data_IF_053040179813
#
_entry.id   IF_053040179813
#
_cell.length_a   1.000
_cell.length_b   1.000
_cell.length_c   1.000
_cell.angle_alpha   90.00
_cell.angle_beta   90.00
_cell.angle_gamma   90.00
#
_symmetry.space_group_name_H-M   'P 1'
#
loop_
_entity.id
_entity.type
_entity.pdbx_description
1 polymer ?
#
# COMPACT_ATOMS: atom_id res chain seq x y z
N UNK A 1 15.55 -3.93 7.55
CA UNK A 1 13.99 -2.28 7.82
C UNK A 1 13.28 -2.83 6.79
N UNK A 2 12.38 -2.11 7.22
CA UNK A 2 11.15 -2.15 5.90
C UNK A 2 10.54 -0.96 5.56
N UNK A 3 10.10 -0.34 4.95
CA UNK A 3 9.38 0.56 4.01
C UNK A 3 7.60 0.74 3.15
N UNK A 4 6.74 1.28 3.86
CA UNK A 4 5.98 1.38 3.01
C UNK A 4 5.32 2.80 2.00
N UNK A 5 4.08 2.67 1.46
CA UNK A 5 3.02 4.21 0.97
C UNK A 5 2.10 3.25 0.96
N UNK A 6 1.48 4.31 1.50
CA UNK A 6 -0.34 4.48 2.11
C UNK A 6 -0.59 6.17 0.97
N UNK A 7 -1.39 5.09 0.23
CA UNK A 7 -2.39 6.29 -0.84
C UNK A 7 -3.56 6.84 0.08
N UNK A 8 -3.83 7.69 0.20
CA UNK A 8 -5.32 8.10 0.97
C UNK A 8 -5.52 9.34 -0.01
N UNK A 9 -6.91 9.03 0.29
CA UNK A 9 -7.95 10.55 -0.31
C UNK A 9 -8.97 11.24 0.16
N UNK A 10 -9.95 11.92 -0.10
CA UNK A 10 -11.20 12.25 0.59
C UNK A 10 -12.44 12.26 -0.69
N UNK A 11 -13.11 11.25 -0.23
CA UNK A 11 -14.16 10.60 -1.12
C UNK A 11 -15.81 11.73 -0.97
N UNK A 12 -15.24 12.73 -0.73
CA UNK A 12 -16.63 13.58 0.03
C UNK A 12 -17.16 13.84 0.87
N UNK A 13 -16.81 12.69 1.92
CA UNK A 13 -17.72 12.66 3.23
C UNK A 13 -16.12 12.30 4.09
N UNK A 14 -15.26 11.80 3.91
CA UNK A 14 -14.42 11.11 5.13
C UNK A 14 -13.12 11.09 4.40
N UNK A 15 -11.47 10.69 4.57
CA UNK A 15 -10.69 10.81 4.08
C UNK A 15 -10.57 8.67 4.40
N UNK A 16 -10.57 8.32 3.20
CA UNK A 16 -10.18 6.61 2.91
C UNK A 16 -8.88 6.38 2.83
N UNK A 17 -8.89 5.41 3.20
CA UNK A 17 -7.32 4.57 3.01
C UNK A 17 -6.99 3.60 2.20
N UNK A 18 -6.12 3.20 1.18
CA UNK A 18 -6.08 2.33 0.21
C UNK A 18 -5.13 1.46 0.76
N UNK A 19 -5.96 -0.10 1.28
CA UNK A 19 -4.69 -0.89 1.64
C UNK A 19 -5.12 -1.71 0.92
N UNK A 20 -4.29 -3.07 0.87
CA UNK A 20 -3.82 -3.99 0.28
C UNK A 20 -4.18 -5.59 0.73
N UNK A 21 -4.77 -6.42 0.39
CA UNK A 21 -5.24 -7.95 0.72
C UNK A 21 -3.80 -8.74 0.41
N UNK A 22 -3.13 -9.27 1.74
CA UNK A 22 -2.69 -10.36 0.84
C UNK A 22 -3.20 -11.78 1.39
N UNK A 23 -2.25 -12.99 1.09
CA UNK A 23 -3.03 -14.05 0.30
C UNK A 23 -3.33 -14.89 1.40
N UNK A 24 -2.88 -14.47 2.57
CA UNK A 24 -3.51 -14.98 4.45
C UNK A 24 -4.84 -14.63 4.63
N UNK A 25 -5.20 -13.41 3.62
CA UNK A 25 -6.68 -12.45 3.81
C UNK A 25 -6.07 -11.29 5.06
N UNK A 26 -4.93 -10.91 5.46
CA UNK A 26 -4.50 -9.61 5.92
C UNK A 26 -4.30 -8.62 5.13
N UNK A 27 -5.01 -7.47 5.80
CA UNK A 27 -4.89 -5.85 4.82
C UNK A 27 -3.15 -5.29 5.72
N UNK A 28 -2.82 -4.74 4.83
CA UNK A 28 -1.52 -3.79 4.85
C UNK A 28 -1.54 -2.45 3.99
N UNK A 29 -0.44 -1.68 4.66
CA UNK A 29 -0.17 -0.72 3.52
C UNK A 29 0.73 -1.44 2.26
N UNK A 30 1.07 -0.52 1.13
CA UNK A 30 1.97 -1.21 -0.15
C UNK A 30 3.44 -1.05 0.66
N UNK A 31 4.20 -2.42 0.81
CA UNK A 31 5.80 -1.80 0.92
C UNK A 31 6.25 -3.46 1.81
N UNK A 32 7.39 -3.48 2.07
CA UNK A 32 7.99 -4.68 1.89
C UNK A 32 9.89 -4.49 2.66
N UNK A 33 10.42 -5.32 2.42
CA UNK A 33 12.12 -5.22 3.28
C UNK A 33 12.89 -4.69 2.05
N UNK A 34 13.38 -3.46 2.82
CA UNK A 34 15.08 -2.90 1.85
C UNK A 34 15.74 -4.49 1.57
N UNK A 35 16.16 -4.16 -0.28
CA UNK A 35 17.45 -4.77 -0.55
C UNK A 35 18.65 -5.48 0.01
N UNK A 36 19.24 -4.13 0.33
CA UNK A 36 20.48 -4.04 1.30
C UNK A 36 20.24 -3.23 1.90
N UNK A 37 21.57 -2.87 3.05
CA UNK A 37 22.02 -1.83 4.24
C UNK A 37 22.00 -0.51 3.52
N UNK A 38 21.55 -0.08 1.91
CA UNK A 38 22.10 0.82 1.57
C UNK A 38 21.34 1.65 0.83
N UNK A 39 19.87 0.60 0.83
CA UNK A 39 18.54 1.25 0.00
C UNK A 39 17.82 2.41 1.23
N UNK A 40 17.58 3.32 0.98
CA UNK A 40 16.88 4.28 1.88
C UNK A 40 15.33 3.77 1.89
N UNK A 41 14.54 3.99 3.12
CA UNK A 41 13.23 3.82 3.58
C UNK A 41 12.77 4.42 2.67
N UNK A 42 12.96 5.24 2.17
CA UNK A 42 11.94 6.48 0.90
C UNK A 42 11.73 5.18 -0.27
N UNK A 43 13.70 5.03 -1.06
CA UNK A 43 13.56 4.21 -2.01
C UNK A 43 12.96 2.83 -1.94
N UNK A 44 13.23 2.12 -1.05
CA UNK A 44 12.27 1.00 -0.58
C UNK A 44 10.79 1.08 -0.54
N UNK A 45 10.37 2.12 0.23
CA UNK A 45 8.55 2.48 0.18
C UNK A 45 8.16 2.73 -1.47
N UNK A 46 8.87 3.22 -1.99
CA UNK A 46 8.50 3.53 -3.34
C UNK A 46 8.82 1.92 -4.53
N UNK A 47 10.19 1.40 -4.30
CA UNK A 47 10.07 0.24 -5.08
C UNK A 47 9.04 -0.77 -4.95
N UNK A 48 8.98 -1.22 -3.33
CA UNK A 48 8.19 -2.19 -3.18
C UNK A 48 6.46 -1.32 -3.38
N UNK A 49 5.92 -0.50 -3.12
CA UNK A 49 4.79 0.10 -3.50
C UNK A 49 4.28 -0.21 -5.16
N UNK A 50 5.39 0.35 -5.86
CA UNK A 50 5.55 0.40 -7.26
C UNK A 50 5.26 -1.54 -7.71
N UNK A 51 5.97 -2.29 -7.06
CA UNK A 51 5.31 -3.90 -7.27
C UNK A 51 4.34 -3.73 -6.85
N UNK A 52 3.65 -3.92 -5.57
CA UNK A 52 2.66 -4.45 -4.94
C UNK A 52 1.39 -3.68 -5.79
N UNK A 53 1.65 -2.50 -5.99
CA UNK A 53 0.35 -1.80 -6.86
C UNK A 53 0.47 -2.42 -8.61
N UNK A 54 1.13 -3.24 -8.78
CA UNK A 54 1.59 -3.55 -10.03
C UNK A 54 1.47 -2.15 -11.10
N UNK A 55 2.22 -1.18 -10.63
CA UNK A 55 2.31 0.03 -11.49
C UNK A 55 1.11 0.55 -11.85
N UNK A 56 -0.31 0.62 -10.70
CA UNK A 56 -1.45 0.79 -10.62
C UNK A 56 -1.34 3.09 -10.57
N UNK A 57 -0.57 3.48 -10.17
CA UNK A 57 -0.22 4.64 -9.92
C UNK A 57 0.57 5.32 -10.98
N UNK A 58 0.96 4.74 -11.61
CA UNK A 58 2.20 4.84 -12.90
C UNK A 58 3.53 4.18 -12.52
N UNK A 59 4.49 4.72 -13.28
CA UNK A 59 5.82 4.22 -13.36
C UNK A 59 6.23 4.16 -12.13
N UNK A 60 7.53 3.33 -11.55
CA UNK A 60 8.24 3.96 -10.10
C UNK A 60 8.39 5.62 -10.18
N UNK A 61 8.87 6.14 -11.31
CA UNK A 61 9.68 7.40 -11.20
C UNK A 61 7.86 8.55 -10.80
N UNK A 62 7.01 8.25 -11.58
CA UNK A 62 5.88 9.13 -11.49
C UNK A 62 5.13 8.66 -9.91
N UNK A 63 5.28 7.55 -9.48
CA UNK A 63 5.13 7.08 -8.15
C UNK A 63 5.73 8.01 -7.28
N UNK A 64 7.25 7.95 -7.57
CA UNK A 64 8.10 9.10 -6.48
C UNK A 64 7.61 10.39 -6.48
N UNK A 65 7.62 10.82 -7.26
CA UNK A 65 7.05 11.97 -7.59
C UNK A 65 5.93 12.65 -6.82
N UNK A 66 4.92 11.54 -7.09
CA UNK A 66 3.35 11.76 -6.85
C UNK A 66 3.70 11.93 -5.04
N UNK A 67 4.18 10.64 -4.58
CA UNK A 67 4.74 10.72 -2.77
C UNK A 67 4.91 12.58 -2.73
N UNK A 68 6.52 12.23 -3.23
CA UNK A 68 6.44 13.73 -3.18
C UNK A 68 6.03 14.90 -2.68
N UNK A 69 5.05 15.34 -3.65
CA UNK A 69 4.49 16.35 -3.94
C UNK A 69 3.20 16.47 -3.34
N UNK A 70 2.52 15.09 -2.90
CA UNK A 70 1.36 15.09 -2.22
C UNK A 70 1.47 14.21 -0.84
N UNK A 71 2.91 14.71 -0.35
CA UNK A 71 3.00 14.14 1.03
C UNK A 71 2.24 14.26 1.91
N UNK A 72 2.02 14.02 3.22
CA UNK A 72 1.15 14.03 4.11
C UNK A 72 2.03 14.08 5.75
N UNK A 73 2.10 12.60 5.88
CA UNK A 73 3.08 12.39 7.21
C UNK A 73 3.80 11.00 6.48
N UNK A 74 4.35 10.93 7.60
CA UNK A 74 5.15 9.41 7.89
C UNK A 74 4.79 8.91 9.24
N UNK A 75 4.91 7.38 9.26
CA UNK A 75 5.06 7.06 10.86
C UNK A 75 5.88 5.98 10.34
N UNK A 76 7.16 5.96 11.92
CA UNK A 76 8.41 5.43 11.68
C UNK A 76 7.95 4.56 13.10
N UNK A 77 7.44 3.36 13.42
CA UNK A 77 7.69 2.52 14.13
C UNK A 77 8.95 1.22 14.57
N UNK A 78 9.15 0.97 15.15
CA UNK A 78 10.01 0.09 15.25
C UNK A 78 11.31 0.02 13.97
N UNK A 79 11.16 -1.28 13.06
CA UNK A 79 11.80 -0.96 11.79
C UNK A 79 10.98 -0.97 10.43
N UNK A 80 10.08 -0.23 11.09
CA UNK A 80 9.04 0.15 9.39
C UNK A 80 8.93 1.52 9.32
N UNK A 81 8.51 1.80 8.73
CA UNK A 81 8.26 3.13 7.61
C UNK A 81 7.61 3.32 6.73
N UNK A 82 5.89 3.71 7.23
CA UNK A 82 4.94 4.43 6.31
C UNK A 82 5.18 5.72 6.26
N UNK A 83 4.98 5.76 4.75
CA UNK A 83 4.45 7.36 3.89
C UNK A 83 3.24 7.65 3.67
N UNK A 84 2.66 8.37 3.84
CA UNK A 84 1.17 8.91 4.02
C UNK A 84 1.21 9.91 2.44
N UNK A 85 0.16 9.74 1.73
CA UNK A 85 0.52 10.85 0.76
C UNK A 85 -0.90 10.83 -0.15
N UNK A 86 -1.27 11.90 -0.32
CA UNK A 86 -3.05 12.52 -0.94
C UNK A 86 -3.00 11.60 -2.29
N UNK A 87 -4.03 11.31 -3.10
CA UNK A 87 -3.77 10.85 -4.24
C UNK A 87 -5.75 11.28 -5.11
N UNK A 88 -6.23 11.67 -5.78
CA UNK A 88 -7.42 11.76 -6.02
C UNK A 88 -8.35 10.34 -5.93
N UNK A 89 -9.41 10.88 -5.45
CA UNK A 89 -10.12 9.85 -5.05
C UNK A 89 -10.90 8.67 -6.39
N UNK A 90 -10.73 8.06 -7.05
CA UNK A 90 -11.56 6.78 -7.48
C UNK A 90 -11.51 5.86 -7.43
N UNK A 91 -13.34 5.98 -7.20
CA UNK A 91 -14.03 4.77 -6.94
C UNK A 91 -14.21 3.23 -7.47
N UNK A 92 -13.38 3.42 -8.76
CA UNK A 92 -13.00 2.28 -9.91
C UNK A 92 -11.88 1.58 -9.69
N UNK A 93 -10.85 2.24 -8.62
CA UNK A 93 -9.07 2.12 -8.37
C UNK A 93 -8.78 0.41 -8.24
N UNK A 94 -10.11 0.66 -6.86
CA UNK A 94 -10.37 -0.97 -6.45
C UNK A 94 -10.73 -2.10 -7.78
N UNK A 95 -11.28 -1.87 -8.80
CA UNK A 95 -11.79 -2.11 -9.54
C UNK A 95 -10.90 -2.93 -10.72
N UNK A 96 -10.22 -1.56 -11.04
CA UNK A 96 -9.41 -1.59 -12.08
C UNK A 96 -8.07 -3.25 -11.56
N UNK A 97 -7.70 -2.86 -10.65
CA UNK A 97 -6.67 -3.50 -9.75
C UNK A 97 -6.80 -5.00 -9.53
N UNK A 98 -8.22 -5.20 -9.10
CA UNK A 98 -8.44 -6.49 -8.69
C UNK A 98 -8.71 -7.06 -10.12
N UNK A 99 -9.68 -6.72 -10.90
CA UNK A 99 -9.87 -7.34 -12.07
C UNK A 99 -8.18 -7.80 -12.99
N UNK A 100 -7.36 -6.93 -13.11
CA UNK A 100 -5.84 -7.09 -13.38
C UNK A 100 -5.23 -8.49 -12.82
N UNK A 101 -5.55 -8.01 -11.48
CA UNK A 101 -4.99 -9.37 -10.57
C UNK A 101 -5.45 -11.01 -11.50
N UNK A 102 -6.96 -10.77 -11.14
CA UNK A 102 -7.77 -12.59 -11.48
C UNK A 102 -7.59 -12.20 -12.61
N UNK A 103 -7.12 -11.19 -13.95
CA UNK A 103 -7.00 -11.65 -14.97
C UNK A 103 -5.35 -12.55 -15.23
N UNK A 104 -4.28 -11.98 -14.33
CA UNK A 104 -3.08 -12.72 -14.32
C UNK A 104 -2.98 -13.83 -13.91
N UNK A 105 -3.94 -13.94 -12.86
CA UNK A 105 -4.01 -15.49 -11.77
C UNK A 105 -4.47 -16.69 -12.68
N UNK A 106 -5.72 -15.94 -13.99
CA UNK A 106 -6.12 -17.07 -14.50
C UNK A 106 -5.25 -17.24 -15.68
N UNK A 107 -4.62 -16.15 -16.25
CA UNK A 107 -3.61 -16.55 -17.57
C UNK A 107 -1.81 -16.68 -17.40
N UNK A 108 -1.54 -16.67 -16.10
CA UNK A 108 -0.41 -16.59 -15.71
C UNK A 108 -0.07 -17.04 -14.49
N UNK A 109 -0.44 -18.07 -14.04
CA UNK A 109 -0.40 -18.74 -12.79
C UNK A 109 1.17 -18.48 -12.13
N UNK A 110 2.01 -19.56 -12.86
CA UNK A 110 3.68 -19.19 -12.49
C UNK A 110 4.23 -17.88 -11.97
N UNK A 111 3.25 -17.05 -12.81
CA UNK A 111 3.81 -15.44 -12.13
C UNK A 111 3.42 -14.97 -10.22
N UNK A 112 2.12 -14.96 -10.13
CA UNK A 112 1.89 -15.36 -9.05
C UNK A 112 2.40 -16.00 -7.83
N UNK A 113 2.79 -17.26 -8.41
CA UNK A 113 3.03 -18.36 -7.58
C UNK A 113 4.89 -18.59 -7.28
N UNK A 114 5.18 -17.66 -7.92
CA UNK A 114 6.81 -16.97 -7.67
C UNK A 114 6.86 -15.96 -6.77
N UNK A 115 6.83 -16.71 -5.61
CA UNK A 115 7.28 -16.05 -4.43
C UNK A 115 8.45 -15.29 -3.78
N UNK A 116 9.33 -15.36 -4.98
CA UNK A 116 10.52 -14.74 -4.94
C UNK A 116 10.49 -13.49 -5.59
N UNK A 117 9.91 -13.18 -6.01
CA UNK A 117 9.92 -11.48 -7.18
C UNK A 117 9.06 -10.45 -6.49
N UNK A 118 8.62 -11.18 -5.40
CA UNK A 118 7.60 -9.66 -4.89
C UNK A 118 6.92 -9.50 -5.55
N UNK A 119 6.26 -9.53 -6.56
CA UNK A 119 5.27 -9.28 -7.24
C UNK A 119 3.66 -9.98 -7.18
N UNK A 120 2.56 -9.61 -7.10
CA UNK A 120 1.26 -9.72 -6.97
C UNK A 120 0.89 -10.40 -5.36
N UNK A 121 2.05 -10.04 -4.81
CA UNK A 121 2.19 -10.34 -3.20
C UNK A 121 0.32 -9.79 -2.62
N UNK A 122 0.16 -8.98 -2.95
CA UNK A 122 -1.52 -8.06 -2.46
C UNK A 122 -2.45 -8.56 -4.24
N UNK A 123 -3.26 -9.53 -3.48
CA UNK A 123 -4.64 -9.98 -4.32
C UNK A 123 -5.72 -9.34 -4.57
N UNK A 124 -6.11 -8.27 -3.85
CA UNK A 124 -6.99 -7.06 -3.56
C UNK A 124 -6.82 -6.09 -2.85
N UNK A 125 -7.17 -4.54 -3.73
CA UNK A 125 -6.97 -3.69 -2.89
C UNK A 125 -8.42 -3.03 -2.40
N UNK A 126 -8.92 -2.32 -1.43
CA UNK A 126 -10.11 -1.15 -1.05
C UNK A 126 -9.71 -0.54 -0.34
N UNK A 127 -10.87 0.66 -0.69
CA UNK A 127 -10.59 1.96 0.14
C UNK A 127 -11.42 1.42 1.67
N UNK A 128 -10.78 1.88 2.27
CA UNK A 128 -11.52 1.98 3.88
C UNK A 128 -11.89 3.43 4.52
N UNK A 129 -12.69 3.72 5.11
CA UNK A 129 -12.65 4.45 6.55
C UNK A 129 -11.81 4.33 7.68
N UNK A 130 -11.50 5.29 8.27
CA UNK A 130 -10.86 4.80 9.91
C UNK A 130 -11.88 4.12 10.47
N UNK A 131 -13.35 3.93 10.57
CA UNK A 131 -13.72 2.90 11.43
C UNK A 131 -14.26 1.47 10.75
N UNK A 132 -14.12 1.45 9.34
CA UNK A 132 -13.40 0.08 8.92
C UNK A 132 -12.24 -0.66 9.22
N UNK A 133 -11.10 0.30 9.28
CA UNK A 133 -10.27 -0.35 9.75
C UNK A 133 -9.95 -1.38 11.40
N UNK A 134 -10.73 -0.23 11.86
CA UNK A 134 -10.86 -0.93 13.71
C UNK A 134 -10.93 -3.04 13.08
N UNK A 135 -11.69 -3.12 12.15
CA UNK A 135 -12.63 -3.87 11.95
C UNK A 135 -11.76 -5.09 10.73
N UNK A 136 -10.88 -4.28 10.50
CA UNK A 136 -10.42 -5.25 9.69
C UNK A 136 -9.02 -6.48 10.37
N UNK A 137 -8.77 -7.32 9.36
CA UNK A 137 -7.73 -8.60 9.93
C UNK A 137 -6.50 -8.18 9.59
N UNK A 138 -5.55 -7.09 10.36
CA UNK A 138 -4.53 -6.21 10.31
C UNK A 138 -3.44 -7.13 9.96
N UNK A 139 -2.46 -7.03 9.27
CA UNK A 139 -1.00 -7.57 9.71
C UNK A 139 -0.62 -7.01 11.10
N UNK A 140 0.15 -8.35 12.11
CA UNK A 140 0.22 -7.54 13.16
C UNK A 140 1.73 -6.70 13.28
N UNK A 141 2.53 -6.23 12.93
CA UNK A 141 3.36 -5.38 12.43
C UNK A 141 2.82 -4.10 12.16
N UNK A 142 1.69 -4.18 11.22
CA UNK A 142 1.16 -3.11 10.41
C UNK A 142 -0.02 -2.31 11.43
N UNK A 143 -0.31 -2.64 12.27
CA UNK A 143 -1.82 -2.72 13.28
C UNK A 143 -1.30 -1.18 13.71
N UNK A 144 0.12 -1.54 14.32
CA UNK A 144 0.39 0.19 15.59
C UNK A 144 0.52 1.12 14.66
N UNK A 145 0.98 0.43 13.24
CA UNK A 145 1.84 1.88 12.18
C UNK A 145 0.00 2.50 11.92
N UNK A 146 -0.80 1.73 11.30
CA UNK A 146 -1.77 2.37 11.20
C UNK A 146 -2.41 3.31 12.26
N UNK A 147 -2.34 2.67 13.24
CA UNK A 147 -3.10 2.97 14.54
C UNK A 147 -2.47 4.75 14.58
N UNK A 148 -1.09 4.60 14.93
CA UNK A 148 -0.61 5.82 14.81
C UNK A 148 -0.79 6.85 13.98
N UNK A 149 -1.07 6.45 12.76
CA UNK A 149 -1.17 7.33 11.42
C UNK A 149 -2.67 8.16 12.06
N UNK A 150 -3.75 7.77 11.90
CA UNK A 150 -4.80 7.28 12.94
C UNK A 150 -5.20 8.53 13.90
N UNK A 151 -4.19 8.02 14.65
CA UNK A 151 -4.53 8.87 16.28
C UNK A 151 -3.67 10.48 15.76
N UNK A 152 -3.15 10.61 14.93
CA UNK A 152 -2.50 11.68 14.28
C UNK A 152 -3.56 12.81 13.09
N UNK A 153 -3.96 11.90 13.06
CA UNK A 153 -5.39 12.64 11.72
C UNK A 153 -6.28 12.71 12.00
N UNK A 154 -7.31 11.91 13.06
CA UNK A 154 -8.36 12.45 13.85
C UNK A 154 -7.98 14.03 14.62
N UNK A 155 -8.84 15.11 14.41
CA UNK A 155 -8.57 15.80 15.37
C UNK A 155 -9.11 15.46 17.05
#
# INVERSE_FOLDING_TARGET
MGAGILPVSFNGVCIVFLLGKEHNNQWSDFGGSSLNKHETKFNTAIREGYEELSGLLGTENELKEKVKNNFILKSNLDKYTTYMFNIDYDKNLPLYFNRNYNFVKNTSKNIIENKHNGLYEKKEIAWFTSEEIYKLNLRPFYRDIIFDILLRHTP
#
